data_IF_893818994771
#
_entry.id   IF_893818994771
#
_cell.length_a   1.000
_cell.length_b   1.000
_cell.length_c   1.000
_cell.angle_alpha   90.00
_cell.angle_beta   90.00
_cell.angle_gamma   90.00
#
_symmetry.space_group_name_H-M   'P 1'
#
loop_
_entity.id
_entity.type
_entity.pdbx_description
1 polymer ?
#
# COMPACT_ATOMS: atom_id res chain seq x y z
N UNK A 1 -4.98 -54.55 77.41
CA UNK A 1 -5.80 -53.26 77.49
C UNK A 1 -5.68 -52.61 76.26
N UNK A 2 -6.05 -52.80 75.12
CA UNK A 2 -7.19 -51.82 74.46
C UNK A 2 -6.81 -50.63 73.99
N UNK A 3 -6.98 -50.21 72.59
CA UNK A 3 -6.88 -49.07 71.97
C UNK A 3 -7.04 -49.10 70.44
N UNK A 4 -7.61 -49.55 69.64
CA UNK A 4 -8.28 -48.97 68.45
C UNK A 4 -8.14 -47.94 68.23
N UNK A 5 -7.87 -47.53 67.23
CA UNK A 5 -7.92 -45.99 66.33
C UNK A 5 -8.11 -46.71 65.01
N UNK A 6 -9.56 -46.20 64.72
CA UNK A 6 -9.85 -45.75 62.76
C UNK A 6 -9.37 -45.04 62.04
N UNK A 7 -8.34 -44.90 60.99
CA UNK A 7 -8.16 -43.76 60.73
C UNK A 7 -9.02 -43.66 59.03
N UNK A 8 -10.07 -42.83 59.31
CA UNK A 8 -10.76 -43.05 57.78
C UNK A 8 -9.93 -42.52 57.20
N UNK A 9 -9.47 -42.85 56.27
CA UNK A 9 -8.30 -41.88 54.90
C UNK A 9 -10.21 -41.36 54.10
N UNK A 10 -9.84 -39.82 53.43
CA UNK A 10 -10.52 -39.17 52.58
C UNK A 10 -9.76 -39.26 51.59
N UNK A 11 -9.81 -40.20 50.58
CA UNK A 11 -10.08 -40.28 49.11
C UNK A 11 -10.99 -38.68 48.43
N UNK A 12 -10.38 -37.55 48.26
CA UNK A 12 -10.65 -36.47 47.43
C UNK A 12 -9.87 -36.90 45.62
N UNK A 13 -10.79 -37.58 45.21
CA UNK A 13 -10.93 -37.76 43.43
C UNK A 13 -11.33 -36.28 43.24
N UNK A 14 -10.33 -35.72 42.60
CA UNK A 14 -10.35 -34.35 41.66
C UNK A 14 -10.41 -34.75 40.08
N UNK A 15 -11.79 -34.90 39.86
CA UNK A 15 -12.11 -34.80 38.35
C UNK A 15 -11.94 -33.43 37.64
N UNK A 16 -10.73 -33.11 37.34
CA UNK A 16 -10.76 -32.13 36.50
C UNK A 16 -11.23 -32.23 35.11
N UNK A 17 -12.10 -31.80 34.56
CA UNK A 17 -12.30 -32.03 33.35
C UNK A 17 -11.69 -31.01 32.64
N UNK A 18 -10.99 -30.90 31.81
CA UNK A 18 -10.37 -30.29 30.56
C UNK A 18 -11.08 -30.26 29.80
N UNK A 19 -12.45 -29.82 29.21
CA UNK A 19 -12.48 -29.63 27.99
C UNK A 19 -11.66 -28.78 26.86
N UNK A 20 -10.72 -29.33 26.98
CA UNK A 20 -10.15 -28.94 25.45
C UNK A 20 -11.07 -28.75 24.34
N UNK A 21 -12.02 -28.23 24.39
CA UNK A 21 -12.66 -28.12 23.05
C UNK A 21 -11.90 -27.33 21.79
N UNK A 22 -11.53 -28.36 21.08
CA UNK A 22 -10.96 -28.20 19.98
C UNK A 22 -11.89 -27.52 19.30
N UNK A 23 -11.86 -26.45 18.99
CA UNK A 23 -12.60 -24.74 18.13
C UNK A 23 -12.41 -26.26 16.41
N UNK A 24 -12.91 -26.51 15.74
CA UNK A 24 -12.56 -26.87 14.42
C UNK A 24 -12.23 -25.38 13.48
N UNK A 25 -10.88 -25.34 13.57
CA UNK A 25 -10.34 -24.48 12.81
C UNK A 25 -11.20 -24.51 11.12
N UNK A 26 -12.11 -23.25 10.90
CA UNK A 26 -12.59 -23.72 9.37
C UNK A 26 -11.50 -23.81 8.64
N UNK A 27 -11.69 -25.07 8.44
CA UNK A 27 -10.67 -25.24 6.84
C UNK A 27 -11.39 -24.66 5.60
N UNK A 28 -11.12 -23.81 5.27
CA UNK A 28 -11.73 -23.31 4.06
C UNK A 28 -11.52 -22.09 3.95
N UNK A 29 -11.39 -21.02 4.78
CA UNK A 29 -11.24 -19.26 4.61
C UNK A 29 -9.97 -18.76 4.86
N UNK A 30 -9.31 -19.21 5.72
CA UNK A 30 -8.19 -19.17 6.06
C UNK A 30 -7.36 -18.38 4.94
N UNK A 31 -7.28 -18.53 3.75
CA UNK A 31 -6.44 -17.79 3.23
C UNK A 31 -6.58 -16.60 2.77
N UNK A 32 -7.77 -15.86 3.02
CA UNK A 32 -7.94 -14.34 2.76
C UNK A 32 -8.18 -13.53 4.08
N UNK A 33 -7.83 -13.92 5.36
CA UNK A 33 -7.95 -13.38 6.63
C UNK A 33 -6.54 -12.53 6.65
N UNK A 34 -6.93 -11.17 6.48
CA UNK A 34 -5.72 -10.07 7.13
C UNK A 34 -5.44 -10.25 8.31
N UNK A 35 -4.40 -10.56 9.06
CA UNK A 35 -3.70 -10.83 9.93
C UNK A 35 -3.57 -9.70 11.03
N UNK A 36 -3.50 -8.50 10.51
CA UNK A 36 -3.88 -7.35 11.43
C UNK A 36 -4.56 -5.98 10.39
N UNK A 37 -5.86 -5.55 11.76
CA UNK A 37 -5.97 -4.26 10.62
C UNK A 37 -5.63 -2.86 11.83
N UNK A 38 -4.99 -2.19 10.71
CA UNK A 38 -4.91 -0.97 11.23
C UNK A 38 -5.88 0.69 10.94
N UNK A 39 -6.43 0.48 11.48
CA UNK A 39 -7.55 1.92 11.18
C UNK A 39 -6.20 3.41 11.52
N UNK A 40 -6.62 4.40 10.40
CA UNK A 40 -5.71 5.30 10.05
C UNK A 40 -4.86 5.70 10.15
N UNK A 41 -3.63 4.75 9.58
CA UNK A 41 -2.72 3.89 9.02
C UNK A 41 -2.46 4.95 8.69
N UNK A 42 -0.76 5.16 9.17
CA UNK A 42 0.27 6.01 9.11
C UNK A 42 1.87 5.75 9.20
N UNK A 43 2.25 5.78 8.09
CA UNK A 43 4.04 5.28 7.72
C UNK A 43 4.47 6.08 6.80
N UNK A 44 6.02 6.10 7.36
CA UNK A 44 6.85 7.14 6.91
C UNK A 44 8.11 6.43 6.09
N UNK A 45 7.94 6.09 4.66
CA UNK A 45 9.23 5.60 4.42
C UNK A 45 10.70 6.67 4.08
N UNK A 46 11.74 6.23 4.59
CA UNK A 46 12.87 6.87 4.30
C UNK A 46 13.37 5.98 3.57
N UNK A 47 14.11 6.39 2.64
CA UNK A 47 15.35 6.38 1.31
C UNK A 47 16.82 7.06 1.66
N UNK A 48 17.67 6.07 1.20
CA UNK A 48 19.12 6.20 1.30
C UNK A 48 19.11 7.64 -0.04
N UNK A 49 19.55 9.36 0.50
CA UNK A 49 19.61 10.08 -0.39
C UNK A 49 18.49 11.14 0.18
N UNK A 50 17.73 11.48 1.45
CA UNK A 50 16.94 12.06 1.71
C UNK A 50 15.70 12.23 1.04
N UNK A 51 15.24 11.37 0.02
CA UNK A 51 13.99 11.16 -0.53
C UNK A 51 13.27 10.40 0.80
N UNK A 52 11.86 11.52 1.21
CA UNK A 52 10.66 10.61 2.03
C UNK A 52 9.41 10.53 1.38
N UNK A 53 8.85 9.44 2.23
CA UNK A 53 7.84 9.36 1.52
C UNK A 53 6.33 9.31 2.73
N UNK A 54 5.53 9.64 3.26
CA UNK A 54 4.64 9.77 4.10
C UNK A 54 2.99 9.02 3.11
N UNK A 55 2.77 8.10 3.61
CA UNK A 55 1.87 7.50 3.67
C UNK A 55 0.73 6.92 4.53
N UNK A 56 -0.33 7.40 4.21
CA UNK A 56 -1.52 7.71 5.43
C UNK A 56 -2.88 6.61 4.29
N UNK A 57 -3.61 6.10 5.24
CA UNK A 57 -4.94 5.36 4.91
C UNK A 57 -5.71 5.39 6.09
N UNK A 58 -7.18 5.19 5.79
CA UNK A 58 -8.42 4.88 6.13
C UNK A 58 -8.02 3.74 7.11
N UNK A 59 -7.53 2.61 6.65
CA UNK A 59 -7.76 1.32 6.70
C UNK A 59 -6.88 0.56 5.81
N UNK A 60 -5.91 -0.16 7.16
CA UNK A 60 -4.54 -1.16 6.41
C UNK A 60 -5.05 -2.40 6.70
N UNK A 61 -5.19 -3.23 5.92
CA UNK A 61 -4.74 -4.58 6.38
C UNK A 61 -3.80 -5.47 5.89
N UNK A 62 -2.89 -6.14 7.02
CA UNK A 62 -1.76 -6.95 6.82
C UNK A 62 -1.78 -7.90 6.48
N UNK A 63 -1.24 -8.62 5.47
CA UNK A 63 -0.81 -9.84 5.11
C UNK A 63 0.54 -10.25 5.52
N UNK A 64 1.15 -11.08 6.69
CA UNK A 64 2.68 -10.76 6.83
C UNK A 64 3.26 -11.93 6.04
N UNK A 65 2.31 -12.86 5.66
CA UNK A 65 2.88 -14.07 4.82
C UNK A 65 2.70 -14.10 3.68
N UNK A 66 2.10 -12.88 3.16
CA UNK A 66 1.88 -12.61 1.71
C UNK A 66 2.69 -10.97 1.73
N UNK A 67 3.80 -10.85 2.42
CA UNK A 67 4.33 -9.35 2.64
C UNK A 67 3.83 -8.07 1.87
N UNK A 68 2.17 -7.82 2.29
CA UNK A 68 1.86 -6.90 1.70
C UNK A 68 0.55 -6.60 2.68
N UNK A 69 0.29 -4.99 2.09
CA UNK A 69 -0.61 -4.17 3.14
C UNK A 69 -1.14 -3.85 2.14
N UNK A 70 -2.94 -4.35 2.04
CA UNK A 70 -4.38 -3.73 1.37
C UNK A 70 -4.66 -2.39 1.72
N UNK A 71 -4.34 -1.59 1.31
CA UNK A 71 -4.60 0.30 1.48
C UNK A 71 -5.68 0.64 1.15
N UNK A 72 -6.77 1.53 2.19
CA UNK A 72 -8.18 2.05 1.65
C UNK A 72 -8.30 3.38 1.91
N UNK A 73 -8.54 4.12 0.88
CA UNK A 73 -8.58 5.68 0.53
C UNK A 73 -6.84 6.17 0.99
N UNK A 74 -5.77 5.60 0.17
CA UNK A 74 -4.36 5.79 0.84
C UNK A 74 -4.46 7.40 0.03
N UNK A 75 -3.17 8.17 0.77
CA UNK A 75 -2.53 9.51 0.32
C UNK A 75 -1.14 8.83 0.89
N UNK A 76 -0.77 9.49 0.08
CA UNK A 76 1.28 9.53 -0.41
C UNK A 76 1.81 10.93 -0.59
N UNK A 77 2.50 11.70 -0.03
CA UNK A 77 3.30 12.49 0.02
C UNK A 77 4.80 12.41 -0.16
N UNK A 78 5.06 12.57 -1.13
CA UNK A 78 6.43 12.57 -1.81
C UNK A 78 7.20 13.62 -1.25
N UNK A 79 8.45 13.83 -0.61
CA UNK A 79 9.22 14.63 -0.61
C UNK A 79 10.30 14.57 -1.57
N UNK A 80 11.03 15.56 -1.96
CA UNK A 80 12.21 15.76 -2.15
C UNK A 80 13.81 15.65 -1.69
N UNK A 81 15.05 15.78 -2.12
CA UNK A 81 15.95 15.80 -1.35
C UNK A 81 16.34 16.77 -0.47
N UNK A 82 15.59 17.71 -0.48
CA UNK A 82 15.80 18.90 0.65
C UNK A 82 14.62 18.85 1.73
N UNK A 83 13.68 18.10 1.69
CA UNK A 83 12.70 17.59 2.58
C UNK A 83 11.33 18.56 2.08
N UNK A 84 11.53 19.28 1.14
CA UNK A 84 10.13 19.95 0.57
C UNK A 84 9.05 18.72 0.24
N UNK A 85 8.07 19.23 -0.41
CA UNK A 85 6.70 18.17 -0.60
C UNK A 85 6.71 18.29 -2.13
N UNK A 86 7.22 17.60 -2.54
CA UNK A 86 6.86 17.29 -4.23
C UNK A 86 6.00 17.24 -4.77
N UNK A 87 5.51 15.86 -4.21
CA UNK A 87 4.24 15.35 -4.99
C UNK A 87 3.29 14.91 -4.11
N UNK A 88 1.81 15.16 -4.37
CA UNK A 88 0.68 14.01 -3.20
C UNK A 88 -0.01 13.36 -4.87
N UNK A 89 -0.01 11.91 -4.01
CA UNK A 89 -1.02 10.82 -4.61
C UNK A 89 -1.91 10.25 -3.81
N UNK A 90 -3.18 10.36 -4.44
CA UNK A 90 -4.40 10.18 -3.94
C UNK A 90 -5.25 8.85 -4.48
N UNK A 91 -5.76 7.68 -3.81
CA UNK A 91 -6.48 6.89 -4.92
C UNK A 91 -7.66 6.02 -3.45
N UNK A 92 -8.78 5.52 -4.24
CA UNK A 92 -9.45 4.59 -3.28
C UNK A 92 -8.96 3.32 -2.81
N UNK A 93 -7.95 2.73 -3.31
CA UNK A 93 -7.29 1.88 -2.96
C UNK A 93 -5.96 1.29 -3.03
N UNK A 94 -4.80 0.21 -2.64
CA UNK A 94 -3.85 0.06 -2.78
C UNK A 94 -3.32 -1.28 -2.18
N UNK A 95 -2.18 -1.40 -2.97
CA UNK A 95 -1.23 -2.71 -2.59
C UNK A 95 0.32 -2.18 -2.42
N UNK A 96 0.72 -2.13 -1.05
CA UNK A 96 1.34 -1.77 -0.52
C UNK A 96 3.15 -3.02 -0.06
N UNK A 97 3.83 -3.50 -0.63
CA UNK A 97 4.61 -4.11 -0.37
C UNK A 97 5.52 -3.99 0.38
N UNK A 98 5.54 -5.01 1.37
CA UNK A 98 6.40 -5.10 2.94
C UNK A 98 7.90 -4.78 2.17
N UNK A 99 8.16 -6.12 1.69
CA UNK A 99 9.32 -6.34 1.08
C UNK A 99 10.32 -5.30 0.70
N UNK A 100 9.84 -4.87 -0.47
CA UNK A 100 10.59 -3.70 -1.08
C UNK A 100 9.95 -2.11 -1.46
N UNK A 101 8.69 -1.61 -0.98
CA UNK A 101 8.16 -0.35 -0.51
C UNK A 101 7.33 0.04 -1.57
N UNK A 102 7.38 -0.98 -2.91
CA UNK A 102 6.60 -0.30 -3.81
C UNK A 102 5.46 -0.48 -3.61
N UNK A 103 4.54 0.40 -4.20
CA UNK A 103 2.89 0.50 -3.96
C UNK A 103 2.24 0.80 -5.30
N UNK A 104 0.32 -0.27 -5.79
CA UNK A 104 0.08 -0.88 -6.70
C UNK A 104 -1.24 0.67 -6.51
N UNK A 105 -1.31 1.54 -6.89
CA UNK A 105 -2.68 2.41 -6.33
C UNK A 105 -3.74 1.90 -7.31
N UNK A 106 -5.05 1.95 -7.05
CA UNK A 106 -6.04 2.06 -7.72
C UNK A 106 -7.19 2.59 -7.45
N UNK A 107 -7.86 2.98 -8.58
CA UNK A 107 -9.28 3.43 -8.06
C UNK A 107 -9.35 5.23 -8.44
N UNK A 108 -9.69 6.04 -9.63
CA UNK A 108 -9.20 7.31 -9.15
C UNK A 108 -8.09 8.02 -8.97
N UNK A 109 -7.01 7.28 -9.32
CA UNK A 109 -5.99 7.56 -8.96
C UNK A 109 -5.39 8.81 -9.36
N UNK A 110 -5.16 9.88 -8.52
CA UNK A 110 -4.78 11.61 -8.74
C UNK A 110 -3.56 12.17 -7.95
N UNK A 111 -2.75 12.14 -9.27
CA UNK A 111 -1.33 12.61 -8.71
C UNK A 111 -1.17 14.10 -8.84
N UNK A 112 -1.05 15.10 -7.86
CA UNK A 112 -0.38 16.32 -8.08
C UNK A 112 0.87 16.91 -7.50
N UNK A 113 1.62 17.39 -8.72
CA UNK A 113 2.78 17.99 -8.07
C UNK A 113 3.00 19.06 -8.04
N UNK A 114 3.73 19.56 -7.30
CA UNK A 114 4.44 21.14 -6.24
C UNK A 114 4.31 22.09 -6.92
N UNK A 115 4.39 22.01 -8.14
CA UNK A 115 4.73 23.24 -9.56
C UNK A 115 3.45 23.00 -10.20
N UNK A 116 2.17 22.33 -9.55
CA UNK A 116 0.95 22.73 -10.65
C UNK A 116 0.53 21.45 -11.62
N UNK A 117 1.31 20.17 -12.05
CA UNK A 117 1.21 19.27 -12.50
C UNK A 117 0.27 18.67 -12.16
N UNK A 118 -0.74 17.52 -13.04
CA UNK A 118 -1.72 17.02 -12.44
C UNK A 118 -2.08 15.81 -13.21
N UNK A 119 -1.86 14.64 -12.68
CA UNK A 119 -2.22 13.27 -13.25
C UNK A 119 -3.15 12.64 -12.90
N UNK A 120 -4.46 12.34 -13.81
CA UNK A 120 -5.33 11.26 -12.95
C UNK A 120 -5.17 10.05 -13.88
N UNK A 121 -5.30 8.62 -13.48
CA UNK A 121 -5.74 7.03 -14.20
C UNK A 121 -6.27 6.05 -13.26
N UNK A 122 -6.36 5.62 -13.51
CA UNK A 122 -7.27 4.56 -12.78
C UNK A 122 -6.19 3.55 -12.13
N UNK A 123 -5.43 3.51 -12.74
CA UNK A 123 -3.94 2.81 -12.15
C UNK A 123 -3.13 2.96 -12.25
N UNK A 124 -2.03 3.49 -11.09
CA UNK A 124 -0.68 3.66 -11.19
C UNK A 124 0.53 2.60 -10.53
N UNK A 125 1.39 2.39 -10.54
CA UNK A 125 2.35 1.59 -9.67
C UNK A 125 3.75 2.47 -9.89
N UNK A 126 3.77 2.72 -8.27
CA UNK A 126 4.86 3.31 -7.67
C UNK A 126 6.49 2.16 -7.40
N UNK A 127 7.30 2.05 -8.07
CA UNK A 127 8.20 1.52 -7.61
C UNK A 127 9.69 2.22 -7.46
N UNK A 128 9.86 1.59 -6.41
CA UNK A 128 10.36 2.30 -5.45
C UNK A 128 12.01 2.25 -6.20
N UNK A 129 12.68 0.99 -6.16
CA UNK A 129 13.68 0.54 -6.28
C UNK A 129 14.48 1.49 -7.72
N UNK A 130 13.24 1.96 -9.03
CA UNK A 130 13.44 2.53 -10.15
C UNK A 130 12.85 4.05 -9.81
N UNK A 131 12.81 4.32 -8.81
CA UNK A 131 11.77 5.84 -8.18
C UNK A 131 11.44 6.41 -9.40
N UNK A 132 10.11 5.32 -9.78
CA UNK A 132 9.10 5.55 -11.16
C UNK A 132 7.76 5.40 -10.80
N UNK A 133 7.26 6.01 -11.56
CA UNK A 133 6.08 6.01 -11.95
C UNK A 133 5.57 5.42 -12.93
N UNK A 134 4.72 4.39 -12.87
CA UNK A 134 4.49 3.85 -14.54
C UNK A 134 2.51 3.23 -14.47
N UNK A 135 1.90 3.62 -15.44
CA UNK A 135 0.74 2.98 -15.99
C UNK A 135 0.44 2.83 -16.85
N UNK A 136 -0.16 1.56 -17.21
CA UNK A 136 -0.78 0.54 -18.47
C UNK A 136 -2.00 1.12 -18.75
N UNK A 137 -2.57 1.91 -17.83
CA UNK A 137 -4.02 2.38 -18.32
C UNK A 137 -4.14 3.51 -18.65
N UNK A 138 -5.37 3.92 -19.50
CA UNK A 138 -5.47 5.62 -19.57
C UNK A 138 -5.36 6.30 -19.08
N UNK A 139 -4.94 7.81 -19.04
CA UNK A 139 -4.77 8.55 -18.08
C UNK A 139 -4.88 10.09 -18.50
N UNK A 140 -4.71 11.17 -18.15
CA UNK A 140 -5.38 12.67 -18.16
C UNK A 140 -3.90 13.07 -17.44
N UNK A 141 -3.02 13.97 -18.14
CA UNK A 141 -2.15 14.61 -17.95
C UNK A 141 -2.38 16.06 -17.86
N UNK A 142 -2.39 17.16 -17.09
CA UNK A 142 -2.27 18.45 -17.10
C UNK A 142 -1.10 19.07 -16.34
N UNK A 143 -0.74 20.24 -17.20
CA UNK A 143 0.53 21.36 -16.62
C UNK A 143 0.10 22.76 -17.46
N UNK A 144 0.77 23.44 -17.12
CA UNK A 144 0.53 25.21 -17.68
C UNK A 144 0.59 25.02 -19.06
N UNK A 145 1.50 24.46 -19.79
CA UNK A 145 1.69 24.18 -21.10
C UNK A 145 1.13 23.24 -21.85
N UNK A 146 1.09 22.20 -20.77
CA UNK A 146 0.96 21.06 -21.54
C UNK A 146 -0.70 19.95 -21.55
N UNK A 147 -1.54 19.92 -22.31
CA UNK A 147 -2.41 18.87 -21.97
C UNK A 147 -2.80 17.36 -22.50
N UNK A 148 -2.17 16.26 -21.86
CA UNK A 148 -2.10 15.13 -22.57
C UNK A 148 -2.63 13.64 -22.73
N UNK A 149 -3.24 13.22 -23.39
CA UNK A 149 -4.23 12.04 -23.30
C UNK A 149 -3.53 10.67 -23.79
N UNK A 150 -3.70 9.82 -23.02
CA UNK A 150 -3.06 8.42 -23.62
C UNK A 150 -3.28 7.20 -22.49
N UNK A 151 -2.54 6.43 -23.13
CA UNK A 151 -2.72 4.60 -22.55
C UNK A 151 -0.87 4.42 -22.51
N UNK A 152 -0.87 4.33 -21.07
CA UNK A 152 0.56 3.58 -20.98
C UNK A 152 1.65 4.92 -20.66
N UNK A 153 2.08 4.92 -19.57
CA UNK A 153 2.89 5.59 -19.73
C UNK A 153 4.18 5.48 -18.42
N UNK A 154 5.28 6.29 -18.49
CA UNK A 154 6.36 5.97 -17.59
C UNK A 154 6.78 7.34 -17.28
N UNK A 155 7.06 7.28 -15.67
CA UNK A 155 7.45 9.46 -15.30
C UNK A 155 8.48 8.90 -14.09
N UNK A 156 9.16 10.00 -13.95
CA UNK A 156 9.96 10.51 -12.44
C UNK A 156 8.76 10.60 -11.62
N UNK A 157 9.26 10.90 -10.30
CA UNK A 157 8.26 11.02 -8.70
C UNK A 157 7.86 12.63 -9.14
N UNK A 158 8.55 13.27 -9.69
CA UNK A 158 8.18 15.12 -10.01
C UNK A 158 7.54 15.35 -11.19
N UNK A 159 7.28 14.08 -12.16
CA UNK A 159 6.89 14.63 -13.67
C UNK A 159 7.36 15.22 -14.31
N UNK A 160 8.83 15.31 -14.29
CA UNK A 160 9.76 15.88 -15.12
C UNK A 160 10.29 15.92 -16.37
N UNK A 161 10.22 14.05 -16.94
CA UNK A 161 10.21 13.18 -17.82
C UNK A 161 8.90 12.41 -17.68
N UNK A 162 8.00 12.66 -18.86
CA UNK A 162 7.11 11.81 -19.06
C UNK A 162 7.13 11.14 -20.27
N UNK A 163 7.34 9.99 -20.25
CA UNK A 163 7.11 8.82 -21.38
C UNK A 163 5.96 7.98 -21.68
N UNK A 164 5.31 8.65 -22.93
CA UNK A 164 3.77 7.96 -23.73
C UNK A 164 3.92 6.80 -23.99
N UNK A 165 3.48 5.44 -23.66
CA UNK A 165 3.59 4.54 -24.72
C UNK A 165 2.51 4.64 -26.19
N UNK A 166 0.97 5.12 -25.61
CA UNK A 166 0.37 5.23 -26.69
C UNK A 166 -0.32 6.61 -26.35
N UNK A 167 -0.15 8.07 -27.25
CA UNK A 167 -0.68 9.40 -27.00
C UNK A 167 -1.89 9.27 -27.90
N UNK A 168 -2.84 9.87 -27.20
CA UNK A 168 -4.05 9.90 -27.99
C UNK A 168 -4.08 11.57 -27.91
N UNK A 169 -3.69 12.52 -28.53
CA UNK A 169 -3.86 13.79 -28.86
C UNK A 169 -2.96 14.33 -27.33
N UNK A 170 -1.82 15.50 -27.86
CA UNK A 170 -1.37 16.08 -27.16
C UNK A 170 -0.92 17.70 -27.81
N UNK A 171 -0.48 18.75 -27.00
CA UNK A 171 -0.09 19.72 -27.04
C UNK A 171 1.80 19.72 -27.20
N UNK A 172 2.05 20.30 -27.61
CA UNK A 172 3.63 20.38 -28.10
C UNK A 172 4.48 21.26 -27.21
N UNK A 173 4.94 20.21 -25.79
CA UNK A 173 5.75 20.98 -24.91
C UNK A 173 7.24 20.49 -24.34
N UNK A 174 7.91 20.64 -23.79
CA UNK A 174 9.07 20.50 -23.64
C UNK A 174 9.18 19.19 -22.38
N UNK A 175 9.83 18.05 -22.76
CA UNK A 175 9.38 16.86 -21.48
C UNK A 175 8.55 15.34 -21.92
N UNK A 176 8.10 15.50 -22.95
CA UNK A 176 7.52 14.71 -23.33
C UNK A 176 7.86 13.95 -24.37
N UNK A 177 8.72 12.47 -24.33
CA UNK A 177 9.16 11.83 -25.07
C UNK A 177 7.85 10.88 -25.44
N UNK A 178 7.36 10.31 -26.86
CA UNK A 178 6.84 9.79 -27.86
C UNK A 178 8.31 8.83 -28.43
N UNK A 179 7.69 7.51 -28.02
CA UNK A 179 8.42 6.55 -28.75
C UNK A 179 8.20 6.32 -30.39
N UNK A 180 9.18 6.50 -30.88
CA UNK A 180 9.00 6.58 -32.49
C UNK A 180 8.78 7.54 -33.62
N UNK A 181 9.27 8.94 -32.97
CA UNK A 181 9.29 10.04 -34.15
C UNK A 181 10.57 10.02 -33.68
#
# INVERSE_FOLDING_TARGET
MTGRLLAVGWVVALVGCQDQGTRPSPSGVAADSADQVIFQMTTRGHEDGGRRSHVTADTAFVYQAAQRMDLRQLRVVFFDANGYQSSVLTAKSGIYNLTNGSLDARGSVFVESSDGRKLTTEHLIYDKGLLQLRSDTTFVYDSRTEHLRGTGFTSDLEFKTVRVDKPVGYHRGAGVTIPGQ
#
